data_IF_984747821379
#
_entry.id   IF_984747821379
#
_cell.length_a   1.000
_cell.length_b   1.000
_cell.length_c   1.000
_cell.angle_alpha   90.00
_cell.angle_beta   90.00
_cell.angle_gamma   90.00
#
_symmetry.space_group_name_H-M   'P 1'
#
loop_
_entity.id
_entity.type
_entity.pdbx_description
1 polymer ?
#
# COMPACT_ATOMS: atom_id res chain seq x y z
N UNK A 1 15.45 5.10 -14.90
CA UNK A 1 14.84 6.31 -15.67
C UNK A 1 13.21 6.17 -15.91
N UNK A 2 12.61 7.42 -15.31
CA UNK A 2 10.95 7.97 -15.96
C UNK A 2 10.82 6.92 -16.89
N UNK A 3 9.97 6.35 -17.18
CA UNK A 3 9.86 4.90 -17.89
C UNK A 3 7.99 5.74 -18.65
N UNK A 4 7.68 6.09 -20.03
CA UNK A 4 6.55 6.80 -19.97
C UNK A 4 5.29 5.91 -20.25
N UNK A 5 5.77 4.89 -19.84
CA UNK A 5 4.29 3.46 -19.67
C UNK A 5 4.86 3.16 -17.92
N UNK A 6 3.41 3.41 -17.74
CA UNK A 6 3.32 3.03 -16.11
C UNK A 6 2.85 1.44 -15.26
N UNK A 7 2.07 0.92 -16.18
CA UNK A 7 2.26 -0.48 -15.96
C UNK A 7 3.50 -1.06 -15.81
N UNK A 8 4.60 -0.92 -16.75
CA UNK A 8 5.57 -1.39 -16.86
C UNK A 8 6.44 -1.22 -15.28
N UNK A 9 6.15 0.50 -15.25
CA UNK A 9 7.14 1.17 -14.19
C UNK A 9 7.21 -0.03 -12.84
N UNK A 10 5.18 -0.45 -13.04
CA UNK A 10 4.79 -0.95 -12.10
C UNK A 10 5.34 -2.09 -11.56
N UNK A 11 5.25 -2.88 -12.90
CA UNK A 11 6.00 -4.25 -12.70
C UNK A 11 7.77 -4.60 -12.32
N UNK A 12 8.25 -3.54 -13.15
CA UNK A 12 9.57 -3.84 -13.15
C UNK A 12 9.41 -3.22 -11.48
N UNK A 13 8.88 -2.56 -10.93
CA UNK A 13 8.85 -2.34 -9.51
C UNK A 13 8.90 -3.42 -8.48
N UNK A 14 7.73 -4.12 -9.13
CA UNK A 14 7.43 -5.50 -8.36
C UNK A 14 8.37 -6.31 -8.47
N UNK A 15 8.97 -6.65 -9.55
CA UNK A 15 9.34 -7.66 -10.13
C UNK A 15 11.18 -7.29 -9.23
N UNK A 16 11.35 -6.29 -8.68
CA UNK A 16 12.68 -5.77 -8.32
C UNK A 16 12.59 -6.17 -6.85
N UNK A 17 11.25 -6.11 -6.20
CA UNK A 17 10.91 -5.64 -4.82
C UNK A 17 10.90 -7.63 -4.66
N UNK A 18 10.23 -8.13 -5.48
CA UNK A 18 10.22 -9.92 -5.59
C UNK A 18 11.67 -10.25 -5.05
N UNK A 19 12.22 -10.02 -6.02
CA UNK A 19 14.11 -10.45 -6.25
C UNK A 19 14.56 -9.77 -5.11
N UNK A 20 14.40 -8.65 -4.13
CA UNK A 20 14.73 -8.33 -3.32
C UNK A 20 14.47 -9.03 -2.10
N UNK A 21 13.03 -9.37 -1.56
CA UNK A 21 12.53 -10.42 -0.98
C UNK A 21 12.91 -11.90 -1.01
N UNK A 22 13.73 -12.25 -2.67
CA UNK A 22 14.23 -13.25 -2.60
C UNK A 22 15.56 -13.84 -2.12
N UNK A 23 16.13 -12.53 -1.76
CA UNK A 23 17.65 -12.72 -1.30
C UNK A 23 18.01 -13.45 0.03
N UNK A 24 18.79 -14.22 0.79
CA UNK A 24 19.27 -14.56 1.53
C UNK A 24 19.41 -13.19 3.14
N UNK A 25 20.42 -12.25 2.55
CA UNK A 25 19.98 -10.78 3.34
C UNK A 25 18.91 -10.48 3.71
N UNK A 26 17.85 -10.72 2.65
CA UNK A 26 16.54 -9.62 3.02
C UNK A 26 15.72 -11.34 4.03
N UNK A 27 15.75 -12.13 3.75
CA UNK A 27 14.90 -13.17 4.81
C UNK A 27 15.85 -13.74 6.00
N UNK A 28 17.05 -12.99 6.47
CA UNK A 28 17.88 -13.17 7.69
C UNK A 28 17.21 -12.15 8.19
N UNK A 29 16.73 -10.62 7.83
CA UNK A 29 16.51 -9.86 8.50
C UNK A 29 15.18 -9.13 8.34
N UNK A 30 14.19 -9.99 7.38
CA UNK A 30 12.87 -9.18 7.44
C UNK A 30 12.00 -10.67 7.62
N UNK A 31 10.92 -11.03 8.87
CA UNK A 31 9.87 -12.13 8.88
C UNK A 31 8.56 -11.88 8.25
N UNK A 32 8.31 -10.38 7.94
CA UNK A 32 7.08 -10.04 7.34
C UNK A 32 7.20 -8.58 7.40
N UNK A 33 5.85 -8.23 6.47
CA UNK A 33 5.70 -6.51 6.84
C UNK A 33 4.52 -6.55 5.21
N UNK A 34 4.32 -5.21 4.99
CA UNK A 34 3.47 -4.84 3.47
C UNK A 34 3.83 -3.92 3.29
N UNK A 35 3.15 -4.03 1.60
CA UNK A 35 3.69 -2.74 1.18
C UNK A 35 2.85 -1.98 0.45
N UNK A 36 2.62 -0.38 0.10
CA UNK A 36 1.96 0.51 -0.63
C UNK A 36 2.62 0.69 -2.12
N UNK A 37 1.60 1.09 -2.93
CA UNK A 37 2.33 1.88 -4.23
C UNK A 37 1.99 2.72 -4.08
N UNK A 38 2.36 4.27 -4.00
CA UNK A 38 2.38 5.77 -4.36
C UNK A 38 2.68 5.87 -5.54
N UNK A 39 1.53 6.67 -6.71
CA UNK A 39 2.15 7.11 -7.67
C UNK A 39 2.15 8.46 -7.83
N UNK A 40 2.64 9.11 -8.89
CA UNK A 40 2.81 10.64 -8.80
C UNK A 40 3.55 10.64 -9.75
N UNK A 41 2.93 12.18 -10.54
CA UNK A 41 3.32 13.06 -11.68
C UNK A 41 1.68 12.67 -12.93
N UNK A 42 2.52 12.57 -13.73
CA UNK A 42 1.52 13.32 -15.12
C UNK A 42 1.97 12.59 -16.40
N UNK A 43 0.89 11.50 -17.22
CA UNK A 43 1.49 10.89 -18.51
C UNK A 43 2.82 11.60 -18.89
N UNK A 44 3.78 10.59 -19.42
CA UNK A 44 4.54 10.62 -19.77
C UNK A 44 6.11 10.97 -18.54
N UNK A 45 4.96 11.35 -17.70
CA UNK A 45 6.71 11.35 -16.17
C UNK A 45 5.92 10.88 -14.89
N UNK A 46 5.58 9.82 -14.83
CA UNK A 46 5.05 9.63 -13.89
C UNK A 46 6.45 8.66 -12.74
N UNK A 47 5.84 8.76 -11.53
CA UNK A 47 6.94 8.28 -10.85
C UNK A 47 6.30 7.46 -9.57
N UNK A 48 6.75 6.41 -9.67
CA UNK A 48 5.94 5.02 -8.50
C UNK A 48 6.93 4.39 -7.70
N UNK A 49 6.77 4.72 -6.79
CA UNK A 49 7.41 4.66 -5.58
C UNK A 49 6.68 3.63 -4.30
N UNK A 50 7.37 2.51 -3.94
CA UNK A 50 6.74 1.67 -2.81
C UNK A 50 7.51 1.70 -1.72
N UNK A 51 6.34 1.65 -0.66
CA UNK A 51 5.93 2.00 0.47
C UNK A 51 6.29 1.14 1.68
N UNK A 52 7.02 0.47 1.94
CA UNK A 52 7.25 -0.85 2.73
C UNK A 52 7.44 -0.46 4.36
N UNK A 53 6.41 -1.30 5.37
CA UNK A 53 6.65 -1.88 6.31
C UNK A 53 6.87 -3.11 6.62
N UNK A 54 8.28 -2.99 7.48
CA UNK A 54 8.70 -4.69 7.83
C UNK A 54 8.86 -4.73 9.70
N UNK A 55 8.45 -5.77 9.77
CA UNK A 55 8.88 -6.33 11.15
C UNK A 55 10.28 -7.33 10.50
N UNK A 56 11.41 -6.33 11.22
CA UNK A 56 12.38 -6.63 11.17
C UNK A 56 13.32 -6.77 11.99
N UNK A 57 14.77 -7.65 12.20
CA UNK A 57 15.73 -7.33 13.16
C UNK A 57 16.31 -5.96 12.29
N UNK A 58 17.39 -5.35 13.01
CA UNK A 58 18.34 -4.46 13.18
C UNK A 58 18.62 -5.10 11.30
N UNK A 59 18.47 -3.96 10.59
CA UNK A 59 18.72 -4.28 8.88
C UNK A 59 19.68 -2.88 8.90
N UNK A 60 20.66 -2.61 8.42
CA UNK A 60 21.73 -1.79 7.92
C UNK A 60 21.34 -1.18 6.82
N UNK A 61 21.11 0.46 6.66
CA UNK A 61 20.47 1.30 5.79
C UNK A 61 21.21 0.72 4.50
N UNK A 62 22.40 1.06 4.87
CA UNK A 62 23.80 0.66 3.87
C UNK A 62 23.68 -0.52 3.05
N UNK A 63 23.20 -1.66 3.62
CA UNK A 63 23.50 -2.81 3.22
C UNK A 63 22.00 -3.10 2.36
N UNK A 64 20.65 -2.72 2.69
CA UNK A 64 19.85 -2.47 2.06
C UNK A 64 19.68 -1.86 0.84
N UNK A 65 20.19 -0.66 1.32
CA UNK A 65 20.47 0.43 -0.22
C UNK A 65 21.69 -0.52 -1.15
N UNK A 66 23.09 -0.73 -0.68
CA UNK A 66 23.46 -1.51 -1.41
C UNK A 66 22.90 -2.77 -2.46
N UNK A 67 22.24 -3.68 -1.82
CA UNK A 67 21.50 -4.59 -2.10
C UNK A 67 20.42 -4.49 -3.21
N UNK A 68 19.35 -2.99 -2.82
CA UNK A 68 18.57 -2.64 -3.57
C UNK A 68 18.86 -2.09 -5.10
N UNK A 69 20.23 -1.28 -4.97
CA UNK A 69 20.90 -0.75 -6.09
C UNK A 69 21.50 -1.42 -6.78
N UNK A 70 21.80 -2.98 -6.35
CA UNK A 70 22.20 -4.35 -7.51
C UNK A 70 20.85 -4.85 -8.03
N UNK A 71 19.96 -5.14 -7.90
CA UNK A 71 18.26 -5.58 -8.14
C UNK A 71 17.23 -4.67 -9.06
N UNK A 72 17.43 -3.25 -8.60
CA UNK A 72 16.65 -2.71 -9.29
C UNK A 72 17.75 -1.12 -10.04
N UNK A 73 17.02 -0.63 -11.40
CA UNK A 73 17.45 0.64 -11.76
C UNK A 73 17.20 1.90 -10.94
N UNK A 74 16.36 1.93 -9.81
CA UNK A 74 16.02 2.65 -8.90
C UNK A 74 17.24 3.36 -7.90
N UNK A 75 17.54 4.76 -7.92
CA UNK A 75 18.33 5.20 -6.80
C UNK A 75 18.02 5.63 -5.54
N UNK A 76 17.34 5.33 -4.50
CA UNK A 76 17.43 5.32 -3.28
C UNK A 76 16.25 3.97 -2.61
N UNK A 77 16.56 4.00 -1.69
CA UNK A 77 16.17 3.26 -0.04
C UNK A 77 16.40 4.14 0.84
N UNK A 78 15.33 4.46 1.85
CA UNK A 78 14.64 5.28 2.77
C UNK A 78 14.27 4.09 3.70
N UNK A 79 15.16 4.49 5.10
CA UNK A 79 14.86 3.35 5.94
C UNK A 79 14.24 4.35 7.06
N UNK A 80 13.17 3.94 8.03
CA UNK A 80 13.51 4.47 9.13
C UNK A 80 12.59 3.21 10.68
N UNK A 81 12.89 3.91 11.70
CA UNK A 81 12.03 3.19 12.21
C UNK A 81 10.44 3.86 12.68
N UNK A 82 9.84 3.25 13.02
CA UNK A 82 8.16 3.48 12.94
C UNK A 82 8.06 3.30 14.63
N UNK A 83 7.46 4.49 15.63
CA UNK A 83 7.10 4.31 16.66
C UNK A 83 5.99 2.77 16.87
N UNK A 84 6.05 2.40 17.78
CA UNK A 84 4.83 1.59 17.89
C UNK A 84 3.33 2.12 18.12
N UNK A 85 2.45 1.24 17.57
CA UNK A 85 1.12 1.68 17.00
C UNK A 85 0.95 3.05 15.97
N UNK A 86 2.14 3.20 14.88
CA UNK A 86 1.68 4.26 14.37
C UNK A 86 2.32 3.68 12.76
N UNK A 87 2.10 2.35 12.54
CA UNK A 87 2.69 1.79 11.53
C UNK A 87 0.82 1.67 10.04
N UNK A 88 -0.14 1.36 10.98
CA UNK A 88 -1.44 1.98 10.14
C UNK A 88 -1.65 3.18 9.52
N UNK A 89 -0.82 4.17 10.61
CA UNK A 89 -1.42 6.18 10.08
C UNK A 89 -0.39 5.88 8.89
N UNK A 90 0.97 5.00 8.80
CA UNK A 90 2.10 5.00 7.74
C UNK A 90 1.42 4.44 6.90
N UNK A 91 1.06 3.29 6.82
CA UNK A 91 0.28 2.82 5.53
C UNK A 91 -1.02 3.72 4.89
N UNK A 92 -1.62 3.74 5.86
CA UNK A 92 -3.37 4.69 5.46
C UNK A 92 -2.48 6.18 4.82
N UNK A 93 -1.58 6.76 5.23
CA UNK A 93 -1.16 8.22 4.53
C UNK A 93 -0.88 7.50 3.16
N UNK A 94 0.12 6.71 2.78
CA UNK A 94 0.55 6.59 1.01
C UNK A 94 -0.39 5.93 0.64
N UNK A 95 -1.54 5.06 1.16
CA UNK A 95 -2.79 4.72 0.22
C UNK A 95 -3.49 5.49 0.25
N UNK A 96 -4.11 6.79 0.73
CA UNK A 96 -4.78 7.85 0.51
C UNK A 96 -3.99 9.23 0.15
N UNK A 97 -2.72 8.73 -0.50
CA UNK A 97 -2.03 10.41 -0.72
C UNK A 97 -1.92 10.17 -2.40
N UNK A 98 -3.28 11.21 -3.22
CA UNK A 98 -2.83 11.56 -4.16
C UNK A 98 -2.37 12.87 -4.81
N UNK A 99 -0.98 12.30 -5.56
CA UNK A 99 -0.29 13.92 -6.54
C UNK A 99 -0.42 13.74 -7.77
N UNK A 100 -1.85 13.10 -8.30
CA UNK A 100 -2.02 13.19 -9.17
C UNK A 100 -2.90 13.85 -9.84
N UNK A 101 -2.74 14.90 -10.87
CA UNK A 101 -4.16 15.61 -11.30
C UNK A 101 -5.18 14.96 -11.77
N UNK A 102 -7.08 15.54 -11.65
CA UNK A 102 -8.03 15.07 -11.27
C UNK A 102 -7.99 14.54 -12.52
N UNK A 103 -7.89 15.47 -13.99
CA UNK A 103 -7.50 14.56 -14.91
C UNK A 103 -6.68 13.65 -15.42
N UNK A 104 -5.75 12.97 -15.11
CA UNK A 104 -5.26 12.13 -15.34
C UNK A 104 -5.42 10.73 -14.70
N UNK A 105 -6.73 11.01 -13.65
CA UNK A 105 -6.93 9.45 -12.69
C UNK A 105 -7.49 8.91 -13.05
N UNK A 106 -8.38 8.80 -14.29
CA UNK A 106 -8.63 8.02 -15.45
C UNK A 106 -7.34 7.05 -15.57
N UNK A 107 -6.35 7.60 -16.46
CA UNK A 107 -5.42 7.05 -16.88
C UNK A 107 -4.50 6.12 -16.22
N UNK A 108 -4.68 7.21 -14.61
CA UNK A 108 -4.17 6.20 -13.67
C UNK A 108 -4.81 4.78 -13.13
N UNK A 109 -6.19 4.98 -13.10
CA UNK A 109 -7.20 4.07 -12.86
C UNK A 109 -7.04 2.57 -13.66
N UNK A 110 -6.78 3.36 -14.74
CA UNK A 110 -6.92 2.40 -15.96
C UNK A 110 -5.62 1.66 -15.62
N UNK A 111 -4.24 2.13 -15.79
CA UNK A 111 -2.97 1.41 -16.20
C UNK A 111 -2.88 1.18 -14.75
N UNK A 112 -3.47 1.11 -13.42
CA UNK A 112 -3.21 0.16 -12.26
C UNK A 112 -4.61 -0.68 -12.08
N UNK A 113 -5.23 -1.17 -12.92
CA UNK A 113 -6.20 -2.48 -12.89
C UNK A 113 -5.92 -3.18 -13.23
N UNK A 114 -6.06 -3.85 -11.75
CA UNK A 114 -5.87 -5.81 -11.78
C UNK A 114 -3.91 -5.61 -10.89
N UNK A 115 -3.52 -4.66 -10.50
CA UNK A 115 -2.65 -4.07 -9.48
C UNK A 115 -2.50 -4.20 -8.21
N UNK A 116 -2.50 -5.14 -7.49
CA UNK A 116 -2.50 -5.06 -6.15
C UNK A 116 -1.78 -3.85 -5.75
N UNK A 117 -2.59 -2.54 -4.77
CA UNK A 117 -1.98 -1.35 -4.45
C UNK A 117 -1.51 -1.62 -2.92
N UNK A 118 -2.26 -2.69 -2.19
CA UNK A 118 -1.32 -2.90 -0.72
C UNK A 118 -1.75 -4.25 -0.67
N UNK A 119 -0.44 -5.17 -0.15
CA UNK A 119 -0.15 -6.41 0.11
C UNK A 119 0.76 -6.94 1.15
N UNK A 120 0.23 -7.47 2.27
CA UNK A 120 0.72 -7.62 3.37
C UNK A 120 2.00 -9.05 2.66
N UNK A 121 2.92 -9.51 3.32
CA UNK A 121 3.69 -10.41 3.17
C UNK A 121 4.46 -11.53 4.30
N UNK A 122 5.29 -12.64 4.06
CA UNK A 122 5.60 -13.08 5.20
C UNK A 122 4.74 -13.40 6.24
N UNK A 123 5.82 -13.20 7.64
CA UNK A 123 4.28 -12.98 9.35
C UNK A 123 3.45 -12.53 8.95
N UNK A 124 3.35 -11.56 8.83
CA UNK A 124 1.71 -10.73 8.24
C UNK A 124 1.05 -11.32 6.84
N UNK A 125 1.11 -11.84 6.18
CA UNK A 125 0.41 -12.13 5.10
C UNK A 125 -0.21 -13.62 5.89
N UNK A 126 0.29 -14.38 6.72
CA UNK A 126 0.16 -15.69 7.25
C UNK A 126 -1.08 -15.11 8.68
N UNK A 127 -0.77 -14.12 9.18
CA UNK A 127 -1.68 -13.59 10.06
C UNK A 127 -2.59 -13.00 9.32
N UNK A 128 -3.01 -12.69 8.29
CA UNK A 128 -4.08 -12.44 7.58
C UNK A 128 -4.97 -13.06 7.31
N UNK A 129 -4.54 -14.53 6.44
CA UNK A 129 -4.86 -15.54 6.75
C UNK A 129 -5.73 -16.01 7.46
N UNK A 130 -5.05 -16.29 8.81
CA UNK A 130 -5.77 -16.66 9.64
C UNK A 130 -6.25 -15.77 11.01
N UNK A 131 -6.45 -14.51 10.42
CA UNK A 131 -7.23 -13.64 11.21
C UNK A 131 -8.70 -14.37 10.45
N UNK A 132 -9.50 -14.11 12.14
CA UNK A 132 -10.80 -14.44 12.28
C UNK A 132 -11.82 -12.94 12.47
N UNK A 133 -12.17 -12.45 11.65
CA UNK A 133 -12.80 -11.37 12.32
C UNK A 133 -13.48 -10.88 13.40
N UNK A 134 -13.62 -10.45 14.52
CA UNK A 134 -14.67 -10.32 15.41
C UNK A 134 -16.26 -10.08 14.99
N UNK A 135 -16.89 -10.92 15.77
CA UNK A 135 -18.29 -10.84 15.03
C UNK A 135 -18.81 -8.66 15.50
N UNK A 136 -19.00 -8.25 13.97
CA UNK A 136 -19.21 -7.12 13.27
C UNK A 136 -20.73 -6.54 13.97
N UNK A 137 -20.93 -7.25 15.23
CA UNK A 137 -22.34 -6.10 15.80
C UNK A 137 -21.80 -4.69 15.90
N UNK A 138 -22.55 -3.61 15.87
CA UNK A 138 -22.95 -2.44 16.35
C UNK A 138 -23.42 -2.22 17.22
N UNK A 139 -22.96 -1.40 18.27
CA UNK A 139 -22.91 -1.55 19.62
C UNK A 139 -24.58 -1.20 20.22
N UNK A 140 -25.20 -0.17 19.12
CA UNK A 140 -26.12 0.59 19.16
C UNK A 140 -27.58 -0.28 18.53
N UNK A 141 -27.42 -0.74 17.42
CA UNK A 141 -28.65 -1.45 17.03
C UNK A 141 -28.05 -3.04 16.05
N UNK A 142 -27.28 -3.70 17.09
CA UNK A 142 -26.89 -5.42 16.27
C UNK A 142 -26.41 -5.21 15.39
N UNK A 143 -26.78 -4.95 14.20
CA UNK A 143 -26.59 -4.68 12.52
C UNK A 143 -24.95 -4.69 12.69
N UNK A 144 -24.77 -5.42 11.42
CA UNK A 144 -23.45 -5.68 10.74
C UNK A 144 -22.56 -4.22 10.89
N UNK A 145 -21.57 -3.60 11.57
CA UNK A 145 -20.97 -2.99 11.58
C UNK A 145 -20.28 -1.98 10.19
N UNK A 146 -21.28 -2.72 9.00
CA UNK A 146 -20.48 -2.10 7.36
C UNK A 146 -21.50 -2.81 6.74
N UNK A 147 -22.96 -2.34 6.09
CA UNK A 147 -23.39 -2.38 5.42
C UNK A 147 -23.02 -1.65 4.42
N UNK A 148 -22.20 -2.55 3.10
CA UNK A 148 -22.00 -1.94 1.83
C UNK A 148 -23.33 -1.97 1.03
N UNK A 149 -24.19 -0.62 1.71
CA UNK A 149 -25.34 -0.07 0.91
C UNK A 149 -25.43 -0.39 -0.55
N UNK A 150 -25.79 -1.02 -1.31
CA UNK A 150 -25.58 -1.33 -2.73
C UNK A 150 -26.36 -0.04 -3.47
N UNK A 151 -26.67 0.70 -2.42
CA UNK A 151 -27.63 2.35 -3.35
C UNK A 151 -26.55 3.13 -2.98
N UNK A 152 -25.44 2.99 -2.81
CA UNK A 152 -24.26 3.92 -2.42
C UNK A 152 -24.51 4.45 -4.32
N UNK A 153 -24.43 3.52 -4.83
CA UNK A 153 -24.42 3.70 -6.69
C UNK A 153 -25.95 3.79 -7.53
N UNK A 154 -26.73 4.26 -6.21
CA UNK A 154 -28.51 4.68 -6.86
C UNK A 154 -28.61 6.25 -6.70
N UNK A 155 -28.85 6.97 -7.88
CA UNK A 155 -28.59 8.35 -7.35
C UNK A 155 -30.25 8.41 -6.51
N UNK A 156 -29.69 8.50 -5.07
CA UNK A 156 -30.95 9.24 -4.65
C UNK A 156 -30.60 9.30 -2.84
N UNK A 157 -29.71 9.99 -2.28
CA UNK A 157 -30.27 9.91 -0.76
C UNK A 157 -30.49 11.37 -0.23
N UNK A 158 -31.22 11.76 0.57
CA UNK A 158 -31.16 12.53 1.21
C UNK A 158 -30.44 12.28 2.58
N UNK A 159 -29.74 12.85 3.18
CA UNK A 159 -28.99 12.81 4.47
C UNK A 159 -30.01 12.99 5.82
N UNK A 160 -30.30 12.23 6.28
CA UNK A 160 -30.69 12.67 7.64
C UNK A 160 -29.46 13.30 8.90
N UNK A 161 -29.77 14.85 9.05
CA UNK A 161 -28.33 15.06 9.89
C UNK A 161 -28.44 14.99 10.93
N UNK A 162 -29.32 13.89 11.55
CA UNK A 162 -28.79 13.19 12.84
C UNK A 162 -28.09 12.32 13.82
N UNK A 163 -26.74 12.04 12.94
CA UNK A 163 -26.63 10.94 13.29
C UNK A 163 -24.94 11.30 13.20
N UNK A 164 -24.59 12.72 13.27
CA UNK A 164 -23.42 13.35 13.04
C UNK A 164 -23.48 14.43 14.05
N UNK A 165 -23.83 14.39 15.89
CA UNK A 165 -23.71 15.04 16.83
C UNK A 165 -22.39 15.27 17.59
N UNK A 166 -22.06 16.14 18.16
CA UNK A 166 -20.78 16.90 18.36
C UNK A 166 -19.66 15.81 18.73
#
# INVERSE_FOLDING_TARGET
KNQQNLPLMVKCLFDCFKKLRNTDSWKFHVKGGAFVIEVKGTPGSWHVHLHILIESRRYEWEDLLRLWMKISPGRGVWIRNIPPGQGVRYLTKYITKTEVPDCDKAVLNDALKGTRLFQPFGSWYALNITYKPPPKQCRNCDDPCFLIMSDLFDEGFVVHEKDFGP
#
